data_IF_994048169639
#
_entry.id   IF_994048169639
#
_cell.length_a   1.000
_cell.length_b   1.000
_cell.length_c   1.000
_cell.angle_alpha   90.00
_cell.angle_beta   90.00
_cell.angle_gamma   90.00
#
_symmetry.space_group_name_H-M   'P 1'
#
loop_
_entity.id
_entity.type
_entity.pdbx_description
1 polymer ?
#
# COMPACT_ATOMS: atom_id res chain seq x y z
N UNK A 1 -14.89 -18.02 6.46
CA UNK A 1 -15.86 -17.03 5.83
C UNK A 1 -15.94 -15.24 6.73
N UNK A 2 -16.12 -13.81 6.00
CA UNK A 2 -16.60 -13.15 6.67
C UNK A 2 -17.70 -12.84 6.00
N UNK A 3 -18.95 -12.20 7.19
CA UNK A 3 -20.10 -12.06 7.00
C UNK A 3 -20.08 -10.77 7.68
N UNK A 4 -21.05 -9.58 6.99
CA UNK A 4 -21.60 -8.15 7.46
C UNK A 4 -22.75 -8.47 8.17
N UNK A 5 -22.59 -7.98 9.51
CA UNK A 5 -23.67 -7.70 10.21
C UNK A 5 -23.65 -6.77 10.97
N UNK A 6 -24.82 -5.98 10.67
CA UNK A 6 -24.71 -4.20 11.01
C UNK A 6 -23.55 -3.39 10.83
N UNK A 7 -23.04 -2.95 11.75
CA UNK A 7 -21.41 -2.20 11.90
C UNK A 7 -20.31 -3.09 11.94
N UNK A 8 -20.41 -4.47 12.24
CA UNK A 8 -19.82 -5.30 12.27
C UNK A 8 -19.29 -6.80 11.41
N UNK A 9 -18.17 -6.77 11.24
CA UNK A 9 -17.45 -8.03 10.62
C UNK A 9 -17.45 -9.51 11.44
N UNK A 10 -18.29 -10.48 11.17
CA UNK A 10 -18.19 -11.90 12.03
C UNK A 10 -17.53 -12.71 10.93
N UNK A 11 -16.38 -13.40 11.83
CA UNK A 11 -15.57 -14.41 11.28
C UNK A 11 -15.89 -15.66 12.43
N UNK A 12 -16.47 -17.02 11.43
CA UNK A 12 -16.50 -18.35 12.85
C UNK A 12 -15.48 -19.07 11.80
N UNK A 13 -14.94 -20.38 12.03
CA UNK A 13 -14.46 -21.32 11.62
C UNK A 13 -14.86 -22.33 12.71
N UNK A 14 -15.39 -23.86 12.09
CA UNK A 14 -15.52 -24.87 12.93
C UNK A 14 -14.93 -25.35 14.16
N UNK A 15 -15.34 -25.51 15.01
CA UNK A 15 -15.18 -25.23 16.91
C UNK A 15 -14.63 -23.99 17.30
N UNK A 16 -14.33 -23.35 16.98
CA UNK A 16 -13.93 -22.15 17.22
C UNK A 16 -14.42 -21.15 17.79
N UNK A 17 -14.35 -19.91 18.17
CA UNK A 17 -15.09 -18.74 19.20
C UNK A 17 -15.21 -17.87 17.61
N UNK A 18 -16.45 -17.33 17.84
CA UNK A 18 -16.82 -15.90 17.12
C UNK A 18 -15.98 -14.94 17.35
N UNK A 19 -15.49 -14.40 16.15
CA UNK A 19 -15.11 -12.91 16.36
C UNK A 19 -15.82 -12.09 15.44
N UNK A 20 -15.84 -10.89 15.94
CA UNK A 20 -16.42 -9.42 15.36
C UNK A 20 -15.30 -8.10 15.99
N UNK A 21 -15.46 -7.86 14.33
CA UNK A 21 -14.81 -6.06 14.65
C UNK A 21 -15.26 -5.51 13.60
N UNK A 22 -15.27 -4.17 13.85
CA UNK A 22 -15.84 -2.90 12.93
C UNK A 22 -14.89 -3.46 11.24
N UNK A 23 -14.26 -3.93 10.77
CA UNK A 23 -13.15 -4.11 10.02
C UNK A 23 -12.40 -5.14 10.21
N UNK A 24 -12.33 -5.21 8.08
CA UNK A 24 -11.62 -6.78 7.82
C UNK A 24 -10.01 -6.16 8.54
N UNK A 25 -9.53 -5.42 9.06
CA UNK A 25 -8.54 -5.31 9.27
C UNK A 25 -8.41 -5.59 10.76
N UNK A 26 -9.41 -5.23 11.52
CA UNK A 26 -9.26 -5.74 13.35
C UNK A 26 -9.84 -6.63 13.54
N UNK A 27 -10.29 -7.43 12.30
CA UNK A 27 -11.00 -8.69 11.93
C UNK A 27 -10.06 -10.28 12.18
N UNK A 28 -8.95 -9.75 10.84
CA UNK A 28 -7.48 -10.35 11.05
C UNK A 28 -6.70 -10.21 12.28
N UNK A 29 -6.48 -9.28 12.56
CA UNK A 29 -6.16 -9.54 14.09
C UNK A 29 -6.28 -9.99 14.71
N UNK A 30 -7.87 -10.18 15.17
CA UNK A 30 -8.42 -10.71 15.84
C UNK A 30 -8.09 -12.38 16.10
N UNK A 31 -8.17 -12.79 14.61
CA UNK A 31 -8.20 -14.14 14.22
C UNK A 31 -6.65 -14.66 14.34
N UNK A 32 -5.48 -14.07 13.98
CA UNK A 32 -3.75 -14.06 13.65
C UNK A 32 -3.62 -14.05 14.85
N UNK A 33 -3.86 -13.32 16.06
CA UNK A 33 -3.58 -13.19 17.35
C UNK A 33 -4.32 -14.77 18.27
N UNK A 34 -5.54 -14.99 17.69
CA UNK A 34 -6.14 -16.14 18.19
C UNK A 34 -5.30 -17.57 17.45
N UNK A 35 -4.98 -17.64 16.41
CA UNK A 35 -4.25 -18.53 15.32
C UNK A 35 -3.03 -18.72 16.26
N UNK A 36 -2.36 -17.82 16.37
CA UNK A 36 -0.82 -17.71 17.25
C UNK A 36 -1.09 -18.12 18.39
N UNK A 37 -1.74 -17.52 19.48
CA UNK A 37 -2.23 -18.11 20.72
C UNK A 37 -2.43 -19.78 20.77
N UNK A 38 -3.22 -20.30 19.95
CA UNK A 38 -3.87 -21.71 19.47
C UNK A 38 -2.51 -22.34 19.07
N UNK A 39 -1.51 -22.16 18.50
CA UNK A 39 -0.41 -22.62 18.28
C UNK A 39 -0.54 -23.04 16.42
N UNK A 40 -1.65 -22.73 16.01
CA UNK A 40 -1.82 -22.78 14.34
C UNK A 40 -0.87 -22.20 13.34
N UNK A 41 -0.60 -20.80 13.64
CA UNK A 41 0.23 -19.75 12.84
C UNK A 41 1.49 -19.62 14.01
N UNK A 42 2.75 -19.41 13.52
CA UNK A 42 4.19 -19.12 14.06
C UNK A 42 3.91 -17.45 14.17
N UNK A 43 3.56 -16.78 13.01
CA UNK A 43 3.69 -15.12 12.83
C UNK A 43 2.17 -14.94 12.48
N UNK A 44 1.43 -13.76 12.69
CA UNK A 44 0.61 -13.09 11.77
C UNK A 44 0.60 -12.94 10.74
N UNK A 45 1.58 -13.40 10.22
CA UNK A 45 2.41 -12.84 8.69
C UNK A 45 1.99 -14.03 8.20
N UNK A 46 1.40 -15.20 8.43
CA UNK A 46 0.78 -16.63 7.86
C UNK A 46 -0.08 -16.36 7.75
N UNK A 47 -1.25 -15.64 8.28
CA UNK A 47 -2.35 -15.44 7.70
C UNK A 47 -2.66 -14.37 6.39
N UNK A 48 -3.20 -15.02 5.85
CA UNK A 48 -3.87 -14.04 4.18
C UNK A 48 -5.00 -14.12 4.31
N UNK A 49 -5.33 -12.46 4.13
CA UNK A 49 -6.73 -12.39 3.73
C UNK A 49 -6.65 -12.71 2.03
N UNK A 50 -7.95 -13.38 1.52
CA UNK A 50 -8.09 -13.16 0.22
C UNK A 50 -9.65 -13.09 -0.05
N UNK A 51 -9.70 -12.88 -1.27
CA UNK A 51 -11.37 -12.41 -1.81
C UNK A 51 -11.94 -13.76 -2.40
N UNK A 52 -12.81 -13.96 -2.14
CA UNK A 52 -13.77 -15.15 -2.63
C UNK A 52 -15.01 -14.60 -3.42
N UNK A 53 -14.74 -14.88 -4.90
CA UNK A 53 -15.70 -14.03 -6.07
C UNK A 53 -17.12 -14.98 -6.35
N UNK A 54 -17.92 -14.76 -5.59
CA UNK A 54 -19.19 -15.77 -6.26
C UNK A 54 -19.78 -16.04 -7.35
N UNK A 55 -18.90 -15.13 -8.54
CA UNK A 55 -19.85 -14.64 -9.91
C UNK A 55 -18.17 -15.97 -10.86
N UNK A 56 -17.14 -15.87 -10.30
CA UNK A 56 -16.52 -17.51 -10.89
C UNK A 56 -15.94 -18.48 -10.06
N UNK A 57 -16.36 -18.28 -8.92
CA UNK A 57 -15.70 -19.41 -7.66
C UNK A 57 -14.31 -19.16 -7.37
N UNK A 58 -13.69 -18.32 -7.41
CA UNK A 58 -12.25 -17.78 -7.52
C UNK A 58 -12.02 -17.14 -6.44
N UNK A 59 -10.48 -17.61 -5.84
CA UNK A 59 -9.77 -16.99 -4.95
C UNK A 59 -8.95 -15.87 -5.39
N UNK A 60 -9.24 -14.64 -5.12
CA UNK A 60 -8.08 -13.58 -5.48
C UNK A 60 -7.22 -13.10 -4.35
N UNK A 61 -6.28 -13.37 -4.73
CA UNK A 61 -5.10 -12.41 -3.30
C UNK A 61 -5.13 -10.82 -3.87
N UNK A 62 -4.66 -10.24 -2.72
CA UNK A 62 -5.08 -8.75 -2.98
C UNK A 62 -3.59 -8.32 -3.97
N UNK A 63 -4.22 -7.36 -4.80
CA UNK A 63 -3.35 -6.59 -6.08
C UNK A 63 -2.37 -5.79 -5.38
N UNK A 64 -2.63 -5.01 -4.54
CA UNK A 64 -2.14 -4.11 -3.81
C UNK A 64 -2.49 -3.60 -2.31
N UNK A 65 -2.15 -2.87 -1.11
CA UNK A 65 -2.56 -2.57 -0.20
C UNK A 65 -2.21 -1.25 0.29
N UNK A 66 -3.59 -0.37 0.99
CA UNK A 66 -3.66 0.79 1.32
C UNK A 66 -3.07 0.98 2.74
N UNK A 67 -2.02 1.55 3.47
CA UNK A 67 -1.68 1.40 4.31
C UNK A 67 -1.63 2.55 5.43
N UNK A 68 -1.93 3.09 6.40
CA UNK A 68 -1.85 4.12 7.30
C UNK A 68 -1.75 3.78 8.62
N UNK A 69 -0.31 4.78 9.63
CA UNK A 69 -0.38 4.54 10.69
C UNK A 69 -0.50 3.65 11.75
N UNK A 70 -1.85 4.04 12.28
CA UNK A 70 -2.98 3.72 13.28
C UNK A 70 -3.56 2.55 12.86
N UNK A 71 -3.80 1.52 12.11
CA UNK A 71 -4.55 0.28 12.02
C UNK A 71 -3.39 -0.61 10.83
N UNK A 72 -3.78 -1.69 10.54
CA UNK A 72 -3.34 -2.86 9.39
C UNK A 72 -4.09 -2.45 7.66
N UNK A 73 -3.13 -2.85 6.92
CA UNK A 73 -3.19 -2.78 5.81
C UNK A 73 -4.74 -3.24 4.78
N UNK A 74 -5.16 -2.35 4.32
CA UNK A 74 -6.08 -2.35 3.49
C UNK A 74 -5.97 -3.24 2.16
N UNK A 75 -6.26 -3.95 2.00
CA UNK A 75 -6.60 -5.22 0.79
C UNK A 75 -6.99 -4.50 -0.29
N UNK A 76 -6.77 -4.07 -1.34
CA UNK A 76 -7.39 -4.02 -2.81
C UNK A 76 -7.08 -5.27 -3.53
N UNK A 77 -8.43 -5.87 -3.73
CA UNK A 77 -8.24 -6.85 -4.76
C UNK A 77 -9.00 -6.58 -6.22
N UNK A 78 -8.14 -7.11 -6.86
CA UNK A 78 -8.26 -6.97 -8.35
C UNK A 78 -9.38 -8.66 -9.04
N UNK A 79 -10.47 -8.78 -9.34
CA UNK A 79 -10.76 -9.55 -9.99
C UNK A 79 -11.90 -9.06 -11.35
N UNK A 80 -12.13 -10.15 -11.85
CA UNK A 80 -13.27 -9.88 -13.14
C UNK A 80 -14.52 -10.20 -12.94
N UNK A 81 -15.80 -9.51 -12.96
CA UNK A 81 -17.24 -9.85 -12.59
C UNK A 81 -18.02 -10.07 -13.86
N UNK A 82 -19.37 -10.11 -13.78
CA UNK A 82 -20.06 -10.21 -14.94
C UNK A 82 -19.87 -8.21 -15.70
N UNK A 83 -20.14 -7.61 -15.13
CA UNK A 83 -19.70 -6.59 -15.86
C UNK A 83 -18.25 -5.76 -16.42
N UNK A 84 -17.29 -6.51 -16.25
CA UNK A 84 -16.16 -6.73 -16.07
C UNK A 84 -14.99 -6.09 -14.88
N UNK A 85 -13.99 -6.34 -15.72
CA UNK A 85 -12.90 -6.41 -14.40
C UNK A 85 -12.82 -4.57 -13.19
N UNK A 86 -12.65 -4.86 -12.20
CA UNK A 86 -12.72 -4.34 -10.98
C UNK A 86 -11.76 -4.26 -10.11
N UNK A 87 -11.74 -3.25 -9.25
CA UNK A 87 -10.56 -3.39 -8.32
C UNK A 87 -11.54 -3.06 -7.08
N UNK A 88 -11.59 -3.79 -6.27
CA UNK A 88 -12.61 -3.33 -4.82
C UNK A 88 -11.77 -3.19 -3.52
N UNK A 89 -11.81 -2.61 -2.87
CA UNK A 89 -11.63 -2.16 -1.20
C UNK A 89 -12.72 -2.06 -0.02
N UNK A 90 -12.20 -3.44 1.07
CA UNK A 90 -13.30 -3.17 2.15
C UNK A 90 -12.68 -2.53 3.11
N UNK A 91 -13.39 -1.68 3.56
CA UNK A 91 -13.26 -0.03 4.33
C UNK A 91 -14.26 -0.10 5.38
N UNK A 92 -13.95 -0.56 6.21
CA UNK A 92 -14.84 -0.62 7.76
C UNK A 92 -16.17 -2.03 7.36
N UNK A 93 -17.43 -1.50 7.21
CA UNK A 93 -18.80 -1.87 6.64
C UNK A 93 -18.85 -1.70 5.24
N UNK A 94 -18.22 -0.92 4.86
CA UNK A 94 -18.32 -0.91 3.46
C UNK A 94 -17.11 -1.35 2.24
N UNK A 95 -17.59 -1.82 0.87
CA UNK A 95 -16.86 -1.92 -0.26
C UNK A 95 -17.01 -1.31 -1.26
N UNK A 96 -15.87 -0.66 -1.23
CA UNK A 96 -15.75 0.56 -2.32
C UNK A 96 -15.38 -0.36 -3.88
N UNK A 97 -15.74 0.26 -4.85
CA UNK A 97 -15.37 -0.77 -6.51
C UNK A 97 -15.33 0.27 -7.35
N UNK A 98 -14.34 0.28 -8.01
CA UNK A 98 -13.80 0.66 -9.34
C UNK A 98 -13.78 -0.02 -10.64
N UNK A 99 -13.98 0.05 -11.67
CA UNK A 99 -13.61 -0.34 -13.10
C UNK A 99 -12.30 -0.49 -13.15
N UNK A 100 -11.58 -1.39 -13.94
CA UNK A 100 -10.12 -1.63 -13.97
C UNK A 100 -9.90 -0.28 -15.05
N UNK A 101 -8.56 0.51 -15.18
CA UNK A 101 -8.15 2.03 -15.86
C UNK A 101 -7.04 1.68 -16.32
N UNK A 102 -6.28 0.96 -16.37
CA UNK A 102 -4.61 0.69 -16.83
C UNK A 102 -3.98 1.59 -15.48
N UNK A 103 -4.18 1.64 -14.91
CA UNK A 103 -3.50 2.30 -13.39
C UNK A 103 -4.41 3.49 -12.71
N UNK A 104 -4.88 3.93 -13.48
CA UNK A 104 -5.99 5.06 -12.72
C UNK A 104 -6.72 4.84 -11.67
N UNK A 105 -7.10 3.91 -11.90
CA UNK A 105 -7.99 3.33 -10.26
C UNK A 105 -7.00 3.12 -9.48
N UNK A 106 -5.80 2.75 -9.37
CA UNK A 106 -5.20 2.68 -8.24
C UNK A 106 -4.93 3.73 -7.20
N UNK A 107 -4.98 5.08 -7.91
CA UNK A 107 -4.94 6.56 -7.42
C UNK A 107 -6.63 7.16 -7.28
N UNK A 108 -7.21 6.63 -7.86
CA UNK A 108 -8.81 7.15 -7.77
C UNK A 108 -9.09 5.97 -6.28
N UNK A 109 -8.75 4.97 -6.19
CA UNK A 109 -8.96 4.20 -5.28
C UNK A 109 -8.18 4.24 -4.04
N UNK A 110 -6.78 5.07 -4.26
CA UNK A 110 -6.41 5.67 -2.79
C UNK A 110 -7.18 6.96 -2.45
N UNK A 111 -7.75 7.57 -3.26
CA UNK A 111 -8.83 8.75 -3.02
C UNK A 111 -9.84 8.87 -2.52
N UNK A 112 -10.26 7.70 -2.94
CA UNK A 112 -11.82 7.55 -2.11
C UNK A 112 -12.14 6.71 -1.04
N UNK A 113 -10.60 5.89 -0.81
CA UNK A 113 -10.26 5.28 0.61
C UNK A 113 -9.86 6.30 1.49
N UNK A 114 -8.74 7.34 1.37
CA UNK A 114 -8.52 7.88 1.72
C UNK A 114 -9.34 9.22 2.73
N UNK A 115 -10.14 9.39 1.39
CA UNK A 115 -11.75 10.85 1.73
C UNK A 115 -12.78 9.99 2.49
N UNK A 116 -12.75 8.76 2.69
CA UNK A 116 -13.68 7.85 3.16
C UNK A 116 -13.16 7.96 4.99
N UNK A 117 -11.82 7.52 5.05
CA UNK A 117 -11.07 7.45 6.46
C UNK A 117 -10.77 9.03 6.97
N UNK A 118 -10.76 10.00 6.17
CA UNK A 118 -10.53 11.41 6.75
C UNK A 118 -12.42 11.88 7.86
N UNK A 119 -13.07 11.52 6.58
CA UNK A 119 -14.77 11.72 6.47
C UNK A 119 -15.07 11.09 8.11
N UNK A 120 -14.56 9.99 8.18
CA UNK A 120 -14.41 9.19 9.57
C UNK A 120 -14.28 9.04 10.65
N UNK A 121 -12.67 10.28 10.57
CA UNK A 121 -11.90 10.46 11.73
C UNK A 121 -11.11 9.87 11.54
N UNK A 122 -11.08 8.36 10.78
CA UNK A 122 -9.83 7.68 11.20
C UNK A 122 -8.22 7.70 10.77
N UNK A 123 -8.54 9.31 10.29
CA UNK A 123 -7.16 9.79 9.40
C UNK A 123 -7.15 11.25 9.51
N UNK A 124 -6.36 11.61 9.88
CA UNK A 124 -6.28 13.26 9.31
C UNK A 124 -6.11 14.06 8.14
N UNK A 125 -5.32 13.00 7.81
CA UNK A 125 -5.37 13.43 5.91
C UNK A 125 -5.30 12.21 5.08
N UNK A 126 -5.87 12.37 4.14
CA UNK A 126 -5.19 10.83 2.91
C UNK A 126 -3.82 10.73 2.65
N UNK A 127 -3.01 11.88 3.08
CA UNK A 127 -1.83 11.84 2.67
C UNK A 127 -0.96 10.86 3.89
N UNK A 128 -1.74 10.54 4.76
CA UNK A 128 -1.41 9.76 5.70
C UNK A 128 -1.07 8.58 5.49
N UNK A 129 -1.49 8.47 4.13
CA UNK A 129 -1.70 7.00 3.56
C UNK A 129 -0.51 6.56 2.33
N UNK A 130 -0.30 5.43 2.61
CA UNK A 130 0.42 4.89 1.44
C UNK A 130 0.15 3.72 0.63
N UNK A 131 0.58 3.23 -0.07
CA UNK A 131 0.12 2.43 -1.39
C UNK A 131 1.39 1.49 -1.19
N UNK A 132 0.93 -0.03 -1.07
CA UNK A 132 1.92 -1.07 -0.76
C UNK A 132 1.72 -1.99 -1.43
N UNK A 133 2.86 -3.13 -2.20
CA UNK A 133 2.89 -4.15 -2.27
C UNK A 133 2.24 -4.20 -3.79
N UNK A 134 2.36 -2.64 -4.10
CA UNK A 134 2.27 -2.75 -5.69
C UNK A 134 2.91 -3.69 -6.87
N UNK A 135 2.38 -4.18 -7.52
CA UNK A 135 3.17 -5.24 -8.83
C UNK A 135 4.35 -3.49 -9.85
N UNK A 136 5.30 -3.82 -9.74
CA UNK A 136 6.01 -3.11 -10.72
C UNK A 136 5.55 -3.05 -12.08
N UNK A 137 5.37 -3.87 -13.07
CA UNK A 137 4.43 -3.32 -14.25
C UNK A 137 3.16 -2.68 -13.65
N UNK A 138 2.25 -2.95 -12.69
CA UNK A 138 1.57 -1.76 -12.39
C UNK A 138 1.53 -0.13 -11.87
N UNK A 139 2.26 -0.67 -11.12
CA UNK A 139 3.46 0.78 -11.33
C UNK A 139 3.41 1.75 -12.33
N UNK A 140 4.38 0.56 -12.87
CA UNK A 140 4.10 2.06 -14.60
C UNK A 140 3.21 2.50 -15.42
N UNK A 141 2.09 1.66 -15.19
CA UNK A 141 1.33 1.85 -15.51
C UNK A 141 0.39 3.34 -15.11
N UNK A 142 0.58 3.01 -13.48
CA UNK A 142 0.23 4.16 -12.57
C UNK A 142 0.95 5.45 -12.88
N UNK A 143 2.69 5.14 -13.25
CA UNK A 143 3.37 6.17 -13.55
C UNK A 143 2.93 7.16 -14.92
N UNK A 144 2.31 6.77 -15.75
CA UNK A 144 1.60 6.87 -16.76
C UNK A 144 0.75 8.25 -17.08
N UNK A 145 0.17 8.10 -15.58
CA UNK A 145 -0.90 9.26 -14.70
C UNK A 145 -0.45 9.86 -14.49
N UNK A 146 1.13 10.71 -13.81
CA UNK A 146 1.88 11.40 -13.37
C UNK A 146 2.61 12.00 -14.15
N UNK A 147 2.98 13.58 -13.56
CA UNK A 147 4.21 14.29 -14.15
C UNK A 147 5.11 14.22 -13.31
N UNK A 148 6.03 13.90 -13.84
CA UNK A 148 7.73 14.36 -13.15
C UNK A 148 7.80 15.58 -12.81
N UNK A 149 8.46 15.66 -11.73
CA UNK A 149 8.95 17.07 -10.80
C UNK A 149 10.26 17.23 -11.19
N UNK A 150 11.29 18.24 -10.86
CA UNK A 150 12.38 18.79 -11.23
C UNK A 150 12.75 18.15 -9.41
N UNK A 151 11.83 17.42 -8.86
CA UNK A 151 12.48 17.40 -6.92
C UNK A 151 12.96 15.44 -7.20
N UNK A 152 13.74 15.49 -6.04
CA UNK A 152 14.18 14.06 -5.97
C UNK A 152 14.06 13.82 -4.36
N UNK A 153 13.69 12.54 -4.13
CA UNK A 153 14.19 11.54 -2.46
C UNK A 153 15.62 11.06 -2.41
N UNK A 154 16.51 11.30 -1.71
CA UNK A 154 17.63 10.49 -1.68
C UNK A 154 17.90 9.94 -0.52
N UNK A 155 18.14 8.61 0.36
CA UNK A 155 18.84 8.07 1.04
C UNK A 155 19.60 6.91 1.09
N UNK A 156 20.07 6.87 2.07
CA UNK A 156 21.50 5.82 1.70
C UNK A 156 20.75 4.16 3.07
N UNK A 157 20.93 3.26 2.28
CA UNK A 157 20.00 2.14 2.97
C UNK A 157 21.06 0.87 2.41
N UNK A 158 21.13 0.10 3.80
CA UNK A 158 22.21 -1.10 3.83
C UNK A 158 21.80 -2.05 2.93
N UNK A 159 22.61 -2.27 1.74
CA UNK A 159 21.77 -3.56 0.71
C UNK A 159 22.85 -4.68 1.05
N UNK A 160 23.09 -5.61 2.03
CA UNK A 160 23.64 -6.86 2.33
C UNK A 160 24.89 -6.11 3.61
N UNK A 161 26.01 -6.01 3.18
CA UNK A 161 26.73 -5.55 4.20
C UNK A 161 27.18 -4.04 3.83
N UNK A 162 26.69 -3.48 2.65
CA UNK A 162 26.99 -2.14 2.42
C UNK A 162 26.24 -1.53 2.51
N UNK A 163 26.32 0.15 2.67
CA UNK A 163 25.68 1.36 2.34
C UNK A 163 25.13 1.57 0.59
N UNK A 164 24.00 1.82 0.67
CA UNK A 164 23.96 1.55 -1.45
C UNK A 164 22.99 3.19 -1.01
N UNK A 165 23.72 3.96 -2.27
CA UNK A 165 22.83 5.45 -2.30
C UNK A 165 21.58 5.37 -2.92
N UNK A 166 20.16 6.20 -2.85
CA UNK A 166 19.26 6.00 -3.80
C UNK A 166 18.55 7.08 -3.93
N UNK A 167 18.39 7.16 -5.02
CA UNK A 167 17.90 8.78 -5.61
C UNK A 167 16.15 8.09 -6.57
N UNK A 168 15.34 8.61 -5.51
CA UNK A 168 13.73 8.55 -5.86
C UNK A 168 13.12 9.44 -6.78
N UNK A 169 12.29 9.33 -8.24
CA UNK A 169 11.86 10.71 -9.12
C UNK A 169 10.98 11.17 -7.63
N UNK A 170 10.45 11.96 -7.94
CA UNK A 170 9.44 12.59 -7.56
C UNK A 170 8.28 13.35 -8.69
N UNK A 171 6.95 12.39 -8.53
CA UNK A 171 6.15 12.60 -9.44
C UNK A 171 4.69 13.52 -8.41
N UNK A 172 3.76 14.42 -9.64
CA UNK A 172 2.72 15.30 -8.96
C UNK A 172 1.70 14.55 -10.10
N UNK A 173 0.43 14.44 -9.38
CA UNK A 173 -0.68 14.52 -9.91
C UNK A 173 -1.53 15.71 -9.89
N UNK A 174 -0.58 16.64 -9.47
CA UNK A 174 -1.38 18.08 -9.18
C UNK A 174 -2.40 18.28 -7.75
N UNK A 175 -2.41 16.97 -7.56
CA UNK A 175 -3.24 16.98 -6.06
C UNK A 175 -2.21 16.67 -5.05
N UNK A 176 -1.11 16.28 -5.18
CA UNK A 176 -0.11 15.62 -4.09
C UNK A 176 1.21 15.28 -5.06
N UNK A 177 2.08 15.16 -4.26
CA UNK A 177 3.80 14.47 -4.80
C UNK A 177 3.36 12.67 -4.13
N UNK A 178 4.78 12.37 -5.11
CA UNK A 178 4.72 11.06 -4.86
C UNK A 178 5.83 10.45 -5.00
N UNK A 179 6.41 9.24 -4.13
CA UNK A 179 7.87 8.90 -4.28
C UNK A 179 7.48 7.14 -4.24
N UNK A 180 8.27 6.54 -5.39
CA UNK A 180 7.60 5.19 -5.58
C UNK A 180 9.12 4.53 -5.08
N UNK A 181 8.97 3.92 -3.98
CA UNK A 181 10.39 2.48 -3.72
C UNK A 181 10.03 1.03 -3.82
N UNK A 182 11.22 0.71 -4.99
CA UNK A 182 11.44 -0.93 -4.39
C UNK A 182 11.30 -1.57 -3.36
N UNK A 183 11.09 -2.21 -2.81
CA UNK A 183 10.59 -2.87 -1.58
C UNK A 183 11.37 -4.17 -1.62
N UNK A 184 10.76 -4.97 -2.36
CA UNK A 184 11.54 -6.85 -2.76
C UNK A 184 11.12 -7.06 -4.37
N UNK A 185 12.16 -7.64 -4.94
CA UNK A 185 12.02 -8.33 -6.67
C UNK A 185 9.84 -8.09 -6.90
N UNK A 186 9.84 -7.29 -7.66
CA UNK A 186 8.84 -6.92 -8.76
C UNK A 186 7.77 -6.18 -7.71
N UNK A 187 8.20 -5.82 -5.97
CA UNK A 187 7.43 -5.04 -5.30
C UNK A 187 7.23 -3.66 -5.20
N UNK A 188 6.66 -2.37 -5.06
CA UNK A 188 6.33 -1.04 -5.26
C UNK A 188 5.99 -0.91 -3.83
N UNK A 189 6.44 0.00 -2.84
CA UNK A 189 5.97 0.88 -2.18
C UNK A 189 5.76 2.64 -2.70
N UNK A 190 4.52 3.10 -3.19
CA UNK A 190 4.72 4.37 -3.75
C UNK A 190 3.90 5.18 -1.88
N UNK A 191 5.07 6.36 -1.60
CA UNK A 191 4.19 6.99 -0.64
C UNK A 191 3.94 8.54 -1.09
N UNK A 192 3.04 9.01 -0.52
CA UNK A 192 2.15 10.22 -1.36
C UNK A 192 2.33 11.54 -0.09
N UNK A 193 2.43 12.85 -0.36
CA UNK A 193 2.67 13.55 0.61
C UNK A 193 1.99 14.97 -0.39
N UNK A 194 0.83 15.84 0.22
CA UNK A 194 0.60 16.89 0.03
C UNK A 194 1.74 18.35 -0.27
N UNK A 195 2.67 18.43 0.01
CA UNK A 195 3.94 18.51 -0.34
C UNK A 195 5.50 17.53 0.01
N UNK A 196 6.22 18.20 -0.89
CA UNK A 196 7.77 16.98 -0.68
C UNK A 196 8.25 17.10 0.92
N UNK A 197 8.34 18.02 1.50
CA UNK A 197 8.27 17.90 3.02
C UNK A 197 7.71 16.66 3.28
N UNK A 198 6.27 16.79 3.62
CA UNK A 198 5.48 16.04 3.96
C UNK A 198 5.74 14.22 3.21
N UNK A 199 5.78 14.17 2.02
CA UNK A 199 6.24 13.06 0.92
C UNK A 199 7.86 12.62 1.63
N UNK A 200 8.66 13.40 2.19
CA UNK A 200 9.97 12.83 2.65
C UNK A 200 9.75 12.41 4.11
N UNK A 201 8.99 12.99 4.87
CA UNK A 201 8.49 12.80 6.48
C UNK A 201 8.15 11.19 6.34
N UNK A 202 7.34 11.20 5.88
CA UNK A 202 6.04 10.25 5.55
C UNK A 202 7.25 8.59 4.80
N UNK A 203 7.86 8.77 4.21
CA UNK A 203 8.80 7.95 3.41
C UNK A 203 10.21 7.47 4.47
N UNK A 204 10.45 8.58 5.43
CA UNK A 204 11.30 8.53 5.93
C UNK A 204 10.97 7.55 7.71
N UNK A 205 9.89 8.10 7.99
CA UNK A 205 9.24 7.49 9.09
C UNK A 205 8.94 6.05 8.76
N UNK A 206 8.55 5.28 7.74
CA UNK A 206 8.13 4.32 7.07
C UNK A 206 9.11 3.31 7.68
N UNK A 207 10.04 4.03 6.79
CA UNK A 207 11.80 3.59 6.12
C UNK A 207 12.07 2.78 7.56
N UNK A 208 12.23 3.76 8.79
CA UNK A 208 12.52 3.55 9.57
C UNK A 208 11.48 2.79 10.68
N UNK A 209 10.33 2.32 10.37
CA UNK A 209 9.66 1.46 11.12
C UNK A 209 9.89 0.24 10.57
N UNK A 210 10.38 0.39 9.09
CA UNK A 210 10.69 -1.34 8.56
C UNK A 210 12.61 -1.56 8.76
N UNK A 211 13.18 -0.82 9.48
CA UNK A 211 15.03 -1.12 9.89
C UNK A 211 15.66 -0.87 8.48
N UNK A 212 14.68 -0.15 7.58
CA UNK A 212 15.68 0.21 6.09
C UNK A 212 16.96 1.51 6.03
N UNK A 213 16.59 2.02 7.45
CA UNK A 213 17.45 3.40 7.60
C UNK A 213 17.45 3.34 9.17
N UNK A 214 18.31 3.73 10.03
CA UNK A 214 18.33 3.79 11.24
C UNK A 214 17.65 5.44 11.84
N UNK A 215 17.89 6.21 11.10
CA UNK A 215 17.46 7.61 11.36
C UNK A 215 16.50 8.41 10.22
N UNK A 216 15.33 8.61 10.63
CA UNK A 216 14.18 9.62 9.41
C UNK A 216 15.53 10.85 8.61
N UNK A 217 16.28 11.65 9.30
CA UNK A 217 17.07 12.40 8.53
C UNK A 217 17.53 12.18 7.37
N UNK A 218 17.89 10.76 7.88
CA UNK A 218 18.39 9.95 6.40
C UNK A 218 17.85 10.19 4.84
N UNK A 219 16.62 10.02 5.20
CA UNK A 219 16.31 10.87 3.77
C UNK A 219 15.92 12.82 3.58
N UNK A 220 15.95 13.02 2.76
CA UNK A 220 16.85 14.06 1.83
C UNK A 220 15.75 14.36 0.65
N UNK A 221 15.04 15.83 0.78
CA UNK A 221 14.66 16.35 -0.23
C UNK A 221 15.43 16.86 -1.00
N UNK A 222 15.75 17.02 -2.63
CA UNK A 222 16.73 18.63 -3.33
C UNK A 222 16.02 18.41 -4.75
N UNK A 223 16.31 19.36 -4.80
CA UNK A 223 15.84 20.21 -6.46
C UNK A 223 16.53 20.26 -7.16
N UNK A 224 16.41 19.89 -9.05
CA UNK A 224 17.55 19.98 -9.67
C UNK A 224 17.81 18.25 -9.97
N UNK A 225 18.51 18.63 -11.57
CA UNK A 225 19.22 17.24 -12.07
C UNK A 225 20.01 16.38 -10.72
N UNK A 226 19.67 15.08 -10.81
CA UNK A 226 20.50 14.29 -10.06
C UNK A 226 21.76 14.44 -10.33
N UNK A 227 22.52 14.77 -9.63
CA UNK A 227 23.70 14.59 -9.69
C UNK A 227 24.87 13.34 -9.97
N UNK A 228 24.43 12.86 -11.29
CA UNK A 228 25.34 11.33 -12.35
C UNK A 228 23.95 11.36 -12.69
N UNK A 229 22.71 11.79 -12.97
CA UNK A 229 21.94 11.57 -14.07
C UNK A 229 21.77 10.36 -14.45
N UNK A 230 22.75 9.83 -15.62
CA UNK A 230 23.37 9.06 -16.58
C UNK A 230 23.36 7.88 -16.13
N UNK A 231 23.92 7.53 -14.81
CA UNK A 231 24.36 6.39 -13.82
C UNK A 231 24.18 6.03 -12.94
N UNK A 232 22.36 6.17 -12.48
CA UNK A 232 21.71 5.74 -11.17
C UNK A 232 20.05 5.19 -11.70
N UNK A 233 19.98 5.57 -13.15
CA UNK A 233 18.52 5.33 -12.98
C UNK A 233 18.33 3.76 -13.38
N UNK A 234 19.35 2.58 -13.32
CA UNK A 234 19.17 1.57 -13.17
C UNK A 234 19.21 0.86 -11.61
N UNK A 235 19.28 1.76 -10.80
CA UNK A 235 19.16 0.68 -9.48
C UNK A 235 17.63 1.13 -8.60
N UNK A 236 16.61 2.47 -9.09
CA UNK A 236 15.56 2.58 -8.73
C UNK A 236 14.55 1.63 -8.63
N UNK A 237 14.52 1.55 -9.80
CA UNK A 237 13.60 0.61 -10.90
C UNK A 237 14.05 0.03 -12.45
N UNK A 238 15.14 -0.97 -11.88
CA UNK A 238 15.68 -1.74 -13.50
C UNK A 238 14.82 -1.78 -14.48
N UNK A 239 15.00 -0.66 -15.39
CA UNK A 239 14.39 -0.67 -16.66
C UNK A 239 14.83 -2.32 -17.29
N UNK A 240 13.95 -2.99 -17.52
CA UNK A 240 14.08 -4.34 -18.59
C UNK A 240 13.57 -4.24 -19.24
N UNK A 241 13.89 -3.96 -20.42
CA UNK A 241 13.93 -4.00 -21.68
C UNK A 241 12.88 -5.99 -22.12
#
# INVERSE_FOLDING_TARGET
>A
PIYQLQDELIARYPGGPVFAAPSVAELWIALANHFKHIGRIASRRDLEISFFSQVDLQIYAPDFSLRFPTADDIPVFAFTNGHGPEVMAPVGSQTLRLPIQQGSEVLAMYRLVGDLLVQSGRLKSMYDMSIRKLATARWEAVREFLKPTDQFVTYTATEGDKPAPYVVPVYTDGSGFMAARQTRPARVTVYVGQDVPTLQERMAEEMVQRGVIDDPSAVQASAGKPAGADMMASRGLAVSH
#
